data_IF_697207696332
#
_entry.id   IF_697207696332
#
_cell.length_a   1.000
_cell.length_b   1.000
_cell.length_c   1.000
_cell.angle_alpha   90.00
_cell.angle_beta   90.00
_cell.angle_gamma   90.00
#
_symmetry.space_group_name_H-M   'P 1'
#
loop_
_entity.id
_entity.type
_entity.pdbx_description
1 polymer ?
#
# COMPACT_ATOMS: atom_id res chain seq x y z
N UNK A 1 -4.90 30.64 14.74
CA UNK A 1 -3.87 29.01 14.32
C UNK A 1 -5.24 27.80 14.40
N UNK A 2 -5.97 27.65 12.97
CA UNK A 2 -7.25 27.05 13.22
C UNK A 2 -6.62 25.65 13.45
N UNK A 3 -7.82 25.53 14.45
CA UNK A 3 -7.82 23.96 14.76
C UNK A 3 -8.95 23.01 14.13
N UNK A 4 -9.05 23.44 12.91
CA UNK A 4 -10.03 22.31 11.63
C UNK A 4 -8.78 21.26 11.37
N UNK A 5 -8.31 20.50 12.45
CA UNK A 5 -7.30 19.17 11.81
C UNK A 5 -8.00 18.63 10.66
N UNK A 6 -7.62 19.25 9.45
CA UNK A 6 -7.63 18.03 8.45
C UNK A 6 -8.04 16.77 8.36
N UNK A 7 -9.49 16.80 7.90
CA UNK A 7 -9.57 15.11 8.71
C UNK A 7 -9.77 14.01 7.82
N UNK A 8 -8.72 13.97 6.50
CA UNK A 8 -8.92 13.22 5.26
C UNK A 8 -7.49 12.06 5.71
N UNK A 9 -7.59 10.78 5.22
CA UNK A 9 -6.57 9.54 5.23
C UNK A 9 -6.64 9.35 3.77
N UNK A 10 -5.30 8.70 2.97
CA UNK A 10 -5.01 7.76 1.65
C UNK A 10 -4.91 6.94 2.10
N UNK A 11 -5.63 5.35 1.40
CA UNK A 11 -5.03 4.05 1.95
C UNK A 11 -4.54 3.95 0.39
N UNK A 12 -3.26 3.28 0.25
CA UNK A 12 -3.11 2.81 -1.35
C UNK A 12 -2.95 1.02 -1.20
N UNK A 13 -3.75 0.01 -1.94
CA UNK A 13 -3.25 -0.61 -1.48
C UNK A 13 -3.36 -1.84 -2.98
N UNK A 14 -1.92 -2.82 -2.68
CA UNK A 14 -1.93 -4.08 -3.91
C UNK A 14 -2.50 -4.79 -3.89
N UNK A 15 -3.33 -5.52 -4.32
CA UNK A 15 -3.61 -7.41 -4.69
C UNK A 15 -3.88 -7.75 -3.16
N UNK A 16 -3.63 -8.72 -2.56
CA UNK A 16 -3.87 -8.88 -1.14
C UNK A 16 -3.94 -7.96 -0.69
N UNK A 17 -2.81 -6.63 -0.56
CA UNK A 17 -2.67 -5.66 0.11
C UNK A 17 -3.75 -4.71 0.83
N UNK A 18 -4.86 -4.83 0.00
CA UNK A 18 -6.07 -4.42 -0.07
C UNK A 18 -6.37 -4.40 1.22
N UNK A 19 -6.43 -5.93 1.44
CA UNK A 19 -7.52 -6.84 2.85
C UNK A 19 -6.62 -6.26 4.10
N UNK A 20 -5.49 -5.80 4.40
CA UNK A 20 -4.85 -4.61 5.44
C UNK A 20 -5.19 -3.65 5.74
N UNK A 21 -5.79 -3.16 4.69
CA UNK A 21 -5.95 -1.66 5.17
C UNK A 21 -7.32 -1.60 5.43
N UNK A 22 -8.25 -2.41 5.14
CA UNK A 22 -9.74 -2.49 5.55
C UNK A 22 -10.50 -1.87 7.06
N UNK A 23 -9.25 -2.47 8.02
CA UNK A 23 -9.50 -2.29 9.38
C UNK A 23 -8.66 -0.78 9.78
N UNK A 24 -8.06 0.01 9.27
CA UNK A 24 -7.15 1.24 9.07
C UNK A 24 -8.56 2.08 8.62
N UNK A 25 -9.37 2.12 7.69
CA UNK A 25 -10.56 2.64 7.06
C UNK A 25 -11.01 2.43 7.41
N UNK A 26 -12.13 1.92 8.39
CA UNK A 26 -13.11 1.47 8.74
C UNK A 26 -12.98 2.15 10.09
N UNK A 27 -11.60 2.23 10.75
CA UNK A 27 -11.57 3.09 12.30
C UNK A 27 -11.36 4.07 11.96
N UNK A 28 -10.97 4.71 10.49
CA UNK A 28 -10.83 6.16 10.04
C UNK A 28 -12.11 6.77 10.25
N UNK A 29 -13.42 6.07 9.69
CA UNK A 29 -14.90 6.12 8.97
C UNK A 29 -15.41 6.24 10.51
N UNK A 30 -15.25 5.71 11.46
CA UNK A 30 -15.39 5.61 12.46
C UNK A 30 -15.69 6.88 13.81
N UNK A 31 -14.22 7.28 13.24
CA UNK A 31 -13.70 8.56 14.14
C UNK A 31 -13.87 10.06 12.69
N UNK A 32 -15.22 9.59 12.04
CA UNK A 32 -15.22 10.95 11.16
C UNK A 32 -14.63 11.33 10.13
N UNK A 33 -13.65 11.08 9.83
CA UNK A 33 -12.77 11.07 8.96
C UNK A 33 -13.25 10.50 7.80
N UNK A 34 -12.30 11.54 6.33
CA UNK A 34 -12.67 10.92 4.96
C UNK A 34 -11.38 10.09 4.60
N UNK A 35 -11.96 8.87 3.96
CA UNK A 35 -10.87 7.93 3.73
C UNK A 35 -11.12 7.94 1.72
N UNK A 36 -10.16 7.96 1.68
CA UNK A 36 -9.73 8.02 -0.35
C UNK A 36 -8.70 6.88 -0.52
N UNK A 37 -9.22 6.12 -0.61
CA UNK A 37 -9.13 4.76 -1.18
C UNK A 37 -8.17 4.53 -2.52
N UNK A 38 -7.16 4.20 -2.71
CA UNK A 38 -6.62 3.99 -4.07
C UNK A 38 -6.60 2.26 -4.11
N UNK A 39 -7.21 1.44 -4.68
CA UNK A 39 -7.06 -0.19 -4.90
C UNK A 39 -6.75 -0.22 -6.28
N UNK A 40 -5.58 -1.15 -6.21
CA UNK A 40 -4.37 -1.35 -7.55
C UNK A 40 -4.80 -2.74 -7.68
N UNK A 41 -5.07 -3.12 -8.74
CA UNK A 41 -4.84 -4.74 -9.01
C UNK A 41 -4.32 -5.04 -10.62
N UNK A 42 -3.89 -6.16 -10.87
CA UNK A 42 -2.92 -6.65 -12.20
C UNK A 42 -4.20 -7.40 -12.96
N UNK A 43 -5.15 -7.59 -11.97
CA UNK A 43 -5.84 -8.47 -13.05
C UNK A 43 -7.47 -8.41 -12.49
N UNK A 44 -8.35 -8.32 -13.64
CA UNK A 44 -9.84 -8.70 -13.21
C UNK A 44 -9.91 -9.46 -11.96
N UNK A 45 -9.83 -10.75 -12.10
CA UNK A 45 -9.62 -11.73 -11.37
C UNK A 45 -9.26 -11.42 -10.00
N UNK A 46 -8.07 -10.53 -9.85
CA UNK A 46 -7.44 -10.25 -8.61
C UNK A 46 -8.68 -9.74 -7.81
N UNK A 47 -9.45 -8.53 -8.13
CA UNK A 47 -10.45 -8.02 -7.02
C UNK A 47 -10.88 -8.43 -6.21
N UNK A 48 -10.64 -8.29 -4.96
CA UNK A 48 -10.75 -8.70 -3.42
C UNK A 48 -11.96 -8.10 -2.75
N UNK A 49 -12.99 -8.69 -2.32
CA UNK A 49 -14.22 -8.18 -1.54
C UNK A 49 -14.55 -6.86 -1.86
N UNK A 50 -14.87 -6.63 -2.95
CA UNK A 50 -15.54 -5.35 -3.38
C UNK A 50 -16.40 -4.41 -2.44
N UNK A 51 -17.16 -4.87 -2.01
CA UNK A 51 -18.12 -4.41 -0.88
C UNK A 51 -17.26 -4.48 0.25
N UNK A 52 -16.33 -4.72 1.20
CA UNK A 52 -15.33 -4.47 1.99
C UNK A 52 -14.73 -3.58 1.99
N UNK A 53 -14.18 -3.27 0.67
CA UNK A 53 -12.89 -1.70 0.67
C UNK A 53 -14.64 -0.87 0.62
N UNK A 54 -15.38 -1.03 -0.36
CA UNK A 54 -16.19 0.67 -0.19
C UNK A 54 -16.82 0.37 1.05
N UNK A 55 -17.02 -0.50 2.16
CA UNK A 55 -17.67 0.20 3.38
C UNK A 55 -16.37 0.29 4.39
N UNK A 56 -15.39 0.04 3.75
CA UNK A 56 -13.80 0.80 4.69
C UNK A 56 -13.42 2.06 3.89
N UNK A 57 -13.98 3.01 3.16
CA UNK A 57 -13.85 4.00 2.16
C UNK A 57 -15.48 5.09 1.83
N UNK A 58 -14.45 6.45 2.19
CA UNK A 58 -15.48 7.24 1.30
C UNK A 58 -15.84 7.18 -0.17
N UNK A 59 -14.53 7.38 -0.39
CA UNK A 59 -14.44 6.88 -1.87
C UNK A 59 -13.34 6.48 -2.64
N UNK A 60 -13.75 5.18 -3.41
CA UNK A 60 -12.59 4.19 -4.08
C UNK A 60 -12.17 4.34 -5.42
N UNK A 61 -10.95 4.80 -5.63
CA UNK A 61 -10.60 4.64 -7.04
C UNK A 61 -9.97 3.63 -7.49
N UNK A 62 -10.60 2.39 -8.10
CA UNK A 62 -10.43 1.14 -8.68
C UNK A 62 -9.29 1.29 -9.85
N UNK A 63 -8.25 0.84 -9.74
CA UNK A 63 -6.95 0.86 -10.79
C UNK A 63 -6.30 -0.62 -10.97
N UNK A 64 -7.10 -0.99 -12.52
CA UNK A 64 -6.49 -2.15 -12.86
C UNK A 64 -5.47 -2.62 -14.41
N UNK A 65 -4.66 -3.02 -14.09
CA UNK A 65 -4.23 -2.64 -15.65
C UNK A 65 -4.43 -3.81 -16.89
N UNK A 66 -4.99 -4.21 -16.49
CA UNK A 66 -6.06 -5.31 -17.48
C UNK A 66 -7.52 -4.91 -18.16
N UNK A 67 -8.13 -3.99 -16.98
CA UNK A 67 -9.41 -3.49 -17.53
C UNK A 67 -10.13 -2.17 -16.61
N UNK A 68 -11.24 -1.96 -17.21
CA UNK A 68 -12.40 -1.61 -16.20
C UNK A 68 -12.64 -2.46 -14.98
N UNK A 69 -12.48 -2.20 -13.53
CA UNK A 69 -13.67 -2.37 -12.74
C UNK A 69 -14.51 -1.70 -12.13
N UNK A 70 -16.00 -2.72 -12.71
CA UNK A 70 -17.50 -2.15 -12.53
C UNK A 70 -17.38 -1.62 -11.14
N UNK A 71 -17.51 -0.39 -10.57
CA UNK A 71 -18.05 0.16 -9.41
C UNK A 71 -19.93 0.20 -8.99
N UNK A 72 -19.76 -0.30 -7.41
CA UNK A 72 -20.98 -0.26 -7.08
C UNK A 72 -21.91 0.52 -6.47
N UNK A 73 -21.18 1.76 -6.68
CA UNK A 73 -21.40 3.12 -5.74
C UNK A 73 -20.86 4.50 -6.57
N UNK A 74 -22.02 5.26 -6.96
CA UNK A 74 -21.91 6.34 -8.02
C UNK A 74 -20.77 7.63 -7.47
N UNK A 75 -20.31 7.73 -6.20
CA UNK A 75 -19.33 8.03 -5.47
C UNK A 75 -17.38 7.75 -6.05
N UNK A 76 -17.52 6.46 -6.42
CA UNK A 76 -16.37 5.70 -6.72
C UNK A 76 -16.19 5.80 -8.04
N UNK A 77 -14.90 5.68 -8.03
CA UNK A 77 -13.61 5.89 -10.02
C UNK A 77 -13.49 4.36 -10.39
N UNK A 78 -13.54 3.97 -11.91
CA UNK A 78 -12.30 3.28 -12.40
C UNK A 78 -11.84 3.89 -13.25
N UNK A 79 -10.47 3.61 -12.79
CA UNK A 79 -9.17 3.42 -14.09
C UNK A 79 -7.96 2.38 -14.66
N UNK A 80 -8.53 2.25 -16.08
CA UNK A 80 -7.69 0.88 -16.69
C UNK A 80 -6.29 1.82 -16.97
N UNK A 81 -5.66 1.30 -16.00
CA UNK A 81 -4.15 1.17 -16.05
C UNK A 81 -3.58 1.24 -14.61
N UNK A 82 -2.30 1.31 -14.34
CA UNK A 82 -1.20 1.93 -12.89
C UNK A 82 -1.88 2.77 -12.13
N UNK A 83 -1.43 2.25 -10.68
CA UNK A 83 -2.26 3.04 -9.33
C UNK A 83 -1.98 4.41 -9.88
N UNK A 84 -0.69 4.89 -10.13
CA UNK A 84 0.26 6.34 -10.22
C UNK A 84 -0.68 7.17 -11.48
N UNK A 85 -0.84 6.84 -12.65
CA UNK A 85 -1.64 7.50 -13.16
C UNK A 85 -3.34 7.60 -12.64
N UNK A 86 -3.89 6.37 -12.25
CA UNK A 86 -5.01 6.46 -11.71
C UNK A 86 -5.24 7.73 -10.54
N UNK A 87 -4.19 7.96 -9.58
CA UNK A 87 -4.20 9.42 -8.70
C UNK A 87 -3.81 10.38 -9.35
N UNK A 88 -3.28 10.86 -10.28
CA UNK A 88 -2.58 12.07 -11.07
C UNK A 88 -4.38 11.96 -12.29
N UNK A 89 -4.76 11.01 -12.78
CA UNK A 89 -6.40 10.93 -13.46
C UNK A 89 -7.30 11.35 -12.29
N UNK A 90 -7.46 10.62 -10.92
CA UNK A 90 -8.58 11.27 -9.58
C UNK A 90 -7.79 12.95 -9.52
N UNK A 91 -7.03 13.26 -9.10
CA UNK A 91 -6.38 14.69 -9.23
C UNK A 91 -7.10 15.40 -10.18
N UNK A 92 -6.35 15.31 -11.36
CA UNK A 92 -7.11 16.55 -12.05
C UNK A 92 -8.32 16.48 -12.96
N UNK A 93 -9.06 15.61 -11.63
CA UNK A 93 -10.70 15.74 -11.88
C UNK A 93 -11.06 14.71 -13.74
N UNK A 94 -10.26 14.05 -14.19
CA UNK A 94 -10.48 13.79 -15.76
C UNK A 94 -10.97 12.17 -15.29
N UNK A 95 -11.33 11.57 -14.25
CA UNK A 95 -12.12 10.76 -13.58
C UNK A 95 -13.52 11.11 -13.31
N UNK A 96 -14.16 12.46 -13.66
CA UNK A 96 -15.28 13.33 -12.83
C UNK A 96 -14.92 13.87 -11.87
N UNK A 97 -16.18 14.48 -11.12
CA UNK A 97 -15.89 15.29 -9.79
C UNK A 97 -15.29 14.99 -8.65
N UNK A 98 -14.35 15.29 -8.46
CA UNK A 98 -13.73 14.99 -6.82
C UNK A 98 -14.14 15.44 -5.73
N UNK A 99 -14.10 14.52 -4.51
CA UNK A 99 -14.83 15.33 -3.48
C UNK A 99 -13.78 15.47 -1.98
N UNK A 100 -12.54 14.62 -2.69
CA UNK A 100 -11.36 14.63 -1.64
C UNK A 100 -10.07 14.91 -2.62
N UNK A 101 -9.55 15.81 -2.25
CA UNK A 101 -8.21 16.74 -3.05
C UNK A 101 -7.00 16.09 -2.03
N UNK A 102 -6.09 15.90 -3.11
CA UNK A 102 -4.62 15.10 -2.51
C UNK A 102 -4.06 16.19 -1.43
N UNK A 103 -4.30 17.05 -1.63
CA UNK A 103 -3.87 18.95 -0.67
C UNK A 103 -4.65 18.30 0.36
N UNK A 104 -5.40 17.67 0.63
CA UNK A 104 -6.46 17.72 1.95
C UNK A 104 -5.86 16.31 2.69
N UNK A 105 -5.21 16.02 2.45
CA UNK A 105 -4.55 14.37 2.69
C UNK A 105 -3.27 14.80 3.48
N UNK A 106 -3.54 14.42 5.29
CA UNK A 106 -2.46 14.20 6.36
C UNK A 106 -1.60 13.36 6.36
N UNK A 107 -2.01 12.20 5.88
CA UNK A 107 -1.46 10.70 5.89
C UNK A 107 -1.81 9.67 5.33
N UNK A 108 -0.84 8.51 4.37
CA UNK A 108 -0.37 8.13 3.20
C UNK A 108 -0.70 7.27 4.11
N UNK A 109 -1.22 6.03 3.89
CA UNK A 109 -0.59 4.41 4.30
C UNK A 109 -0.46 3.30 2.79
N UNK A 110 0.28 2.94 2.36
CA UNK A 110 0.81 2.27 1.58
C UNK A 110 1.52 0.56 2.26
N UNK A 111 0.23 -0.46 1.51
CA UNK A 111 0.47 -1.65 1.75
C UNK A 111 0.36 -2.48 0.51
N UNK A 112 1.44 -3.26 -0.01
CA UNK A 112 1.34 -4.03 -1.35
C UNK A 112 3.21 -4.47 -1.42
N UNK A 113 3.37 -5.23 -2.83
CA UNK A 113 5.06 -5.30 -2.78
C UNK A 113 5.95 -4.49 -2.47
N UNK A 114 6.74 -4.69 -2.05
CA UNK A 114 8.47 -3.70 -1.71
C UNK A 114 8.47 -2.70 -3.25
N UNK A 115 8.65 -3.19 -3.96
CA UNK A 115 8.43 -3.04 -5.24
C UNK A 115 7.22 -1.62 -5.57
N UNK A 116 5.73 -1.97 -5.43
CA UNK A 116 4.86 -1.00 -5.57
C UNK A 116 5.05 -0.10 -3.88
N UNK A 117 5.56 -0.21 -2.97
CA UNK A 117 6.20 0.65 -1.82
C UNK A 117 6.77 2.01 -2.35
N UNK A 118 8.02 1.05 -2.83
CA UNK A 118 9.00 1.87 -3.18
C UNK A 118 8.76 3.38 -4.18
N UNK A 119 8.01 2.47 -5.12
CA UNK A 119 7.19 3.46 -6.71
C UNK A 119 6.88 4.49 -6.37
N UNK A 120 5.29 4.53 -5.46
CA UNK A 120 4.90 5.42 -4.74
C UNK A 120 5.69 6.39 -4.02
N UNK A 121 6.68 5.76 -3.17
CA UNK A 121 7.51 6.55 -2.27
C UNK A 121 8.44 7.71 -2.94
N UNK A 122 8.60 6.77 -4.01
CA UNK A 122 9.51 8.28 -5.45
C UNK A 122 7.90 9.40 -5.91
N UNK A 123 6.80 8.41 -6.36
CA UNK A 123 5.93 9.14 -7.18
C UNK A 123 5.34 10.32 -6.37
N UNK A 124 5.21 10.48 -5.08
CA UNK A 124 5.14 11.49 -4.14
C UNK A 124 6.15 12.26 -4.00
N UNK A 125 7.75 11.95 -4.09
CA UNK A 125 8.22 13.08 -4.09
C UNK A 125 8.53 13.95 -5.22
N UNK A 126 8.22 13.02 -6.01
CA UNK A 126 8.58 13.61 -7.31
C UNK A 126 7.06 13.86 -8.77
N UNK A 127 6.24 13.03 -9.25
CA UNK A 127 4.96 13.62 -10.10
C UNK A 127 3.99 14.19 -9.41
N UNK A 128 4.42 13.37 -8.18
CA UNK A 128 2.60 13.50 -7.07
C UNK A 128 3.11 15.05 -6.09
N UNK A 129 4.21 15.02 -5.86
CA UNK A 129 4.91 16.13 -5.14
C UNK A 129 3.70 17.57 -4.84
N UNK A 130 3.30 17.94 -6.16
CA UNK A 130 3.02 19.22 -6.53
C UNK A 130 1.27 19.26 -5.81
N UNK A 131 0.77 18.38 -5.44
CA UNK A 131 -0.61 17.88 -5.32
C UNK A 131 -0.55 17.37 -3.73
N UNK A 132 0.77 16.91 -3.01
CA UNK A 132 1.03 16.83 -1.50
C UNK A 132 0.99 17.71 -0.95
N UNK A 133 0.98 18.39 0.25
CA UNK A 133 1.42 19.60 1.66
C UNK A 133 2.18 18.54 1.71
N UNK A 134 3.42 19.38 2.29
CA UNK A 134 5.07 19.11 2.65
C UNK A 134 4.97 18.66 4.18
N UNK A 135 3.87 18.64 4.71
CA UNK A 135 3.25 17.67 6.05
C UNK A 135 2.82 16.66 6.00
N UNK A 136 2.51 16.01 5.18
CA UNK A 136 1.99 14.88 4.65
C UNK A 136 2.68 13.91 4.78
N UNK A 137 2.33 12.80 5.93
CA UNK A 137 2.91 11.94 6.55
C UNK A 137 2.64 10.15 5.99
N UNK A 138 3.54 10.21 4.93
CA UNK A 138 3.80 8.78 4.14
C UNK A 138 4.21 7.41 5.44
N UNK A 139 3.18 6.27 5.09
CA UNK A 139 4.08 5.46 5.82
C UNK A 139 3.28 4.02 5.06
N UNK A 140 4.24 2.93 5.15
CA UNK A 140 4.39 1.88 4.19
C UNK A 140 4.26 0.61 5.54
N UNK A 141 3.27 -0.65 5.19
CA UNK A 141 3.53 -1.68 6.27
C UNK A 141 4.12 -2.47 6.04
N UNK A 142 5.81 -2.41 6.12
CA UNK A 142 6.86 -3.13 5.81
C UNK A 142 6.32 -4.62 5.73
N UNK A 143 6.51 -5.51 4.81
CA UNK A 143 6.36 -6.52 4.53
C UNK A 143 8.23 -7.48 4.83
N UNK A 144 8.76 -7.15 5.92
CA UNK A 144 10.14 -7.69 6.21
C UNK A 144 10.01 -9.32 6.42
N UNK A 145 10.77 -10.32 6.28
CA UNK A 145 10.64 -11.96 6.21
C UNK A 145 10.46 -12.11 8.37
N UNK A 146 9.75 -12.91 8.11
CA UNK A 146 10.18 -13.10 9.58
C UNK A 146 9.46 -14.20 9.89
N UNK A 147 10.21 -14.82 11.29
CA UNK A 147 10.61 -16.02 11.92
C UNK A 147 9.68 -15.90 12.98
N UNK A 148 10.00 -15.45 14.30
CA UNK A 148 9.43 -15.61 15.55
C UNK A 148 8.27 -14.83 15.76
N UNK A 149 8.29 -13.73 15.02
CA UNK A 149 7.59 -12.55 15.24
C UNK A 149 7.40 -12.26 16.89
N UNK A 150 8.53 -12.16 17.44
CA UNK A 150 8.23 -11.99 19.04
C UNK A 150 9.01 -10.54 19.47
N UNK A 151 8.66 -9.90 18.55
CA UNK A 151 9.00 -8.32 18.93
C UNK A 151 10.84 -8.16 19.17
N UNK A 152 11.74 -8.61 18.44
CA UNK A 152 13.41 -8.45 18.55
C UNK A 152 13.75 -9.76 19.09
N UNK A 153 13.22 -10.81 19.17
CA UNK A 153 14.13 -11.80 19.23
C UNK A 153 15.16 -12.58 18.28
N UNK A 154 14.38 -12.82 17.00
CA UNK A 154 15.36 -13.62 15.83
C UNK A 154 15.99 -12.99 15.12
N UNK A 155 15.43 -11.70 15.29
CA UNK A 155 15.91 -10.63 13.50
C UNK A 155 16.15 -10.56 12.72
N UNK A 156 15.05 -11.49 12.18
CA UNK A 156 14.89 -12.20 10.75
C UNK A 156 13.79 -10.87 10.00
N UNK A 157 13.57 -10.35 10.83
CA UNK A 157 11.86 -9.41 10.88
C UNK A 157 13.12 -7.76 10.43
N UNK A 158 14.48 -7.85 10.79
CA UNK A 158 15.40 -6.68 10.91
C UNK A 158 14.89 -6.29 9.37
N UNK A 159 14.52 -4.62 9.48
CA UNK A 159 14.79 -3.64 8.69
C UNK A 159 16.07 -2.45 8.69
N UNK A 160 16.30 -2.18 7.81
CA UNK A 160 17.40 -0.79 7.65
C UNK A 160 16.25 0.24 7.41
N UNK A 161 16.68 1.06 8.15
CA UNK A 161 16.36 2.76 8.06
C UNK A 161 17.34 3.38 7.96
N UNK A 162 17.15 4.63 6.71
CA UNK A 162 18.53 5.13 6.35
C UNK A 162 17.61 6.96 6.23
N UNK A 163 18.39 7.80 7.14
CA UNK A 163 17.74 9.63 7.18
C UNK A 163 18.57 9.75 5.76
N UNK A 164 17.83 9.81 4.35
CA UNK A 164 18.56 10.53 3.40
C UNK A 164 18.99 11.77 3.57
N UNK A 165 18.63 12.87 4.86
CA UNK A 165 19.35 13.97 4.76
C UNK A 165 20.72 14.61 5.89
N UNK A 166 20.53 13.12 6.79
CA UNK A 166 21.70 13.12 7.94
C UNK A 166 22.75 12.01 7.64
N UNK A 167 22.06 11.03 6.73
CA UNK A 167 23.40 9.79 6.08
C UNK A 167 22.78 8.68 7.64
N UNK A 168 22.26 8.98 8.58
CA UNK A 168 22.17 8.27 9.74
C UNK A 168 21.39 6.61 9.67
N UNK A 169 21.94 5.59 9.55
CA UNK A 169 21.32 4.48 9.66
C UNK A 169 20.76 4.24 11.11
N UNK A 170 19.77 3.50 11.03
CA UNK A 170 19.33 2.99 11.76
C UNK A 170 18.24 1.33 11.76
N UNK A 171 17.88 0.46 12.62
CA UNK A 171 17.51 -0.88 12.52
C UNK A 171 16.31 -0.98 13.38
N UNK A 172 15.07 -1.38 12.73
CA UNK A 172 13.83 -1.69 13.32
C UNK A 172 13.57 -3.18 13.40
N UNK A 173 13.06 -3.89 14.25
CA UNK A 173 12.52 -5.44 13.90
C UNK A 173 10.93 -4.55 13.57
N UNK A 174 10.64 -5.22 12.33
CA UNK A 174 9.48 -5.11 11.50
C UNK A 174 8.31 -5.97 12.47
N UNK A 175 8.74 -7.18 13.07
CA UNK A 175 7.13 -8.13 14.41
C UNK A 175 7.23 -6.36 15.40
N UNK A 176 7.95 -5.81 15.66
CA UNK A 176 7.72 -5.22 16.61
C UNK A 176 7.11 -3.82 15.81
N UNK A 177 7.54 -3.11 15.07
CA UNK A 177 7.05 -1.65 14.20
C UNK A 177 6.91 -2.01 12.94
N UNK A 178 5.89 -2.38 12.32
CA UNK A 178 5.30 -3.08 10.90
C UNK A 178 5.62 -1.83 9.78
N UNK A 179 4.37 -0.67 10.84
CA UNK A 179 4.22 0.61 10.07
C UNK A 179 5.48 1.43 10.56
N UNK A 180 5.85 1.56 8.92
CA UNK A 180 7.28 2.53 9.28
C UNK A 180 6.96 4.14 8.54
N UNK A 181 7.54 4.91 8.30
CA UNK A 181 8.00 5.83 8.29
C UNK A 181 8.61 5.77 6.41
N UNK A 182 8.06 5.99 5.45
CA UNK A 182 8.11 5.36 3.87
C UNK A 182 9.57 6.86 3.54
N UNK A 183 10.07 8.11 4.37
CA UNK A 183 10.93 8.97 4.21
C UNK A 183 12.48 7.91 4.49
N UNK A 184 12.00 7.04 5.69
CA UNK A 184 13.45 6.30 5.98
C UNK A 184 13.67 5.31 5.41
N UNK A 185 12.94 4.12 5.23
CA UNK A 185 12.73 2.92 4.79
C UNK A 185 13.66 2.42 3.43
N UNK A 186 14.85 1.71 4.22
CA UNK A 186 15.34 1.48 2.86
C UNK A 186 15.22 0.06 2.15
N UNK A 187 14.33 0.56 0.69
CA UNK A 187 13.96 -0.26 0.03
C UNK A 187 14.60 -1.36 -0.76
N UNK A 188 15.62 -0.88 -0.98
CA UNK A 188 16.91 -1.96 -1.79
C UNK A 188 17.08 -3.41 -0.45
N UNK A 189 17.48 -2.87 0.44
CA UNK A 189 17.60 -3.66 1.79
C UNK A 189 16.02 -4.64 1.82
N UNK A 190 15.61 -4.19 2.10
CA UNK A 190 13.73 -4.91 2.29
C UNK A 190 13.91 -5.87 1.17
N UNK A 191 14.12 -5.19 -0.38
CA UNK A 191 13.84 -6.14 -1.77
C UNK A 191 14.89 -7.43 -1.58
N UNK A 192 16.07 -7.42 -0.94
CA UNK A 192 17.03 -8.09 -0.75
C UNK A 192 16.96 -9.28 0.18
N UNK A 193 16.50 -8.99 1.34
CA UNK A 193 15.97 -9.59 2.25
C UNK A 193 14.57 -10.85 2.12
N UNK A 194 13.38 -9.75 1.05
CA UNK A 194 12.71 -10.69 0.42
C UNK A 194 13.20 -12.22 -0.39
N UNK A 195 14.47 -11.50 -0.97
CA UNK A 195 14.89 -12.70 -1.70
C UNK A 195 15.61 -13.78 -1.21
N UNK A 196 16.10 -13.49 0.25
CA UNK A 196 17.03 -14.57 0.90
C UNK A 196 16.54 -15.94 0.42
N UNK A 197 15.12 -16.27 0.71
CA UNK A 197 14.82 -17.52 0.67
C UNK A 197 14.44 -17.88 -0.83
N UNK A 198 14.66 -17.40 -2.04
CA UNK A 198 13.94 -17.58 -3.48
C UNK A 198 14.67 -19.01 -3.82
N UNK A 199 15.73 -19.43 -3.78
CA UNK A 199 16.13 -20.77 -4.17
C UNK A 199 15.48 -22.06 -3.43
N UNK A 200 15.28 -21.85 -1.97
CA UNK A 200 13.79 -23.05 -1.44
C UNK A 200 12.51 -22.76 -1.71
N UNK A 201 12.07 -21.36 -1.65
CA UNK A 201 10.70 -21.10 -2.64
C UNK A 201 10.17 -22.21 -3.79
N UNK A 202 11.31 -21.41 -4.38
CA UNK A 202 11.08 -22.35 -6.31
C UNK A 202 11.18 -23.77 -6.15
N UNK A 203 12.17 -24.38 -5.03
CA UNK A 203 12.48 -25.64 -5.11
C UNK A 203 11.20 -26.46 -4.62
N UNK A 204 10.95 -26.16 -3.23
CA UNK A 204 9.31 -26.27 -2.81
C UNK A 204 8.40 -25.79 -3.48
N UNK A 205 8.13 -25.08 -4.27
CA UNK A 205 6.75 -25.43 -5.21
C UNK A 205 6.99 -25.51 -6.80
N UNK A 206 8.40 -26.64 -7.06
CA UNK A 206 8.27 -27.59 -8.42
C UNK A 206 8.17 -28.88 -7.31
N UNK A 207 8.64 -28.83 -6.04
CA UNK A 207 8.42 -30.08 -5.71
C UNK A 207 6.87 -30.13 -5.17
N UNK A 208 6.12 -29.81 -4.73
CA UNK A 208 4.89 -29.46 -4.77
C UNK A 208 4.18 -29.91 -5.85
N UNK A 209 4.72 -29.19 -7.17
CA UNK A 209 4.01 -29.44 -8.32
C UNK A 209 3.81 -31.05 -8.57
N UNK A 210 5.43 -31.42 -8.47
CA UNK A 210 5.44 -32.73 -8.82
C UNK A 210 4.60 -33.53 -8.23
N UNK A 211 4.56 -33.24 -6.46
CA UNK A 211 3.48 -34.17 -5.65
C UNK A 211 2.18 -34.21 -6.82
N UNK A 212 1.64 -33.36 -6.84
CA UNK A 212 -0.17 -33.54 -7.18
C UNK A 212 -0.07 -33.68 -8.92
N UNK A 213 1.27 -33.76 -9.73
CA UNK A 213 1.17 -34.23 -10.88
C UNK A 213 1.09 -35.54 -10.65
N UNK A 214 1.94 -35.84 -9.55
CA UNK A 214 2.54 -38.13 -9.88
C UNK A 214 1.28 -38.56 -8.65
N UNK A 215 0.75 -37.95 -7.79
CA UNK A 215 -0.20 -38.46 -6.77
C UNK A 215 -1.44 -38.20 -7.23
N UNK A 216 -2.66 -39.26 -7.61
CA UNK A 216 -3.69 -39.00 -8.03
C UNK A 216 -4.30 -38.94 -6.81
N UNK A 217 -4.93 -38.25 -6.30
CA UNK A 217 -6.15 -37.69 -4.85
C UNK A 217 -7.20 -37.37 -5.48
#
# INVERSE_FOLDING_TARGET
MNKDVQNSIMLIGGGVGNAVLLSIGKVCLRKKKKVLYFAGYRKLSDVFKQALIEDASSIVVWACEEGLIKTNRNQDKSFHGNIIDAMISYQRGTLGSTRINLDAINKIFVVGSDKMMNIINKARKTILRPYFRSDCIAISSVNSPMQCMMKGICAQCVQRNINTKTGEESYVYSCSNQDQNMELIDFDFLTERLKQNSLQEKLTAKWIKHIFENTRI
#
